data_IF_110073465747
#
_entry.id   IF_110073465747
#
_cell.length_a   1.000
_cell.length_b   1.000
_cell.length_c   1.000
_cell.angle_alpha   90.00
_cell.angle_beta   90.00
_cell.angle_gamma   90.00
#
_symmetry.space_group_name_H-M   'P 1'
#
loop_
_entity.id
_entity.type
_entity.pdbx_description
1 polymer ?
#
# COMPACT_ATOMS: atom_id res chain seq x y z
N UNK A 1 13.12 -0.66 -10.12
CA UNK A 1 12.54 0.31 -10.10
C UNK A 1 10.78 0.31 -11.37
N UNK A 2 10.84 -0.66 -11.78
CA UNK A 2 10.04 -0.79 -13.06
C UNK A 2 8.19 -1.42 -12.19
N UNK A 3 8.85 -1.81 -11.47
CA UNK A 3 7.16 -2.33 -10.77
C UNK A 3 6.43 -1.13 -10.26
N UNK A 4 6.55 -0.48 -9.25
CA UNK A 4 5.73 0.41 -8.64
C UNK A 4 5.37 1.16 -10.06
N UNK A 5 6.27 1.64 -10.64
CA UNK A 5 5.63 2.75 -12.16
C UNK A 5 4.13 1.70 -12.08
N UNK A 6 4.66 0.50 -12.44
CA UNK A 6 3.04 -0.33 -13.42
C UNK A 6 2.46 -0.07 -12.80
N UNK A 7 2.12 0.14 -11.44
CA UNK A 7 0.58 0.07 -10.74
C UNK A 7 0.25 1.52 -11.33
N UNK A 8 1.43 2.78 -11.35
CA UNK A 8 0.38 3.98 -11.20
C UNK A 8 -0.91 4.35 -11.77
N UNK A 9 -0.89 4.06 -12.73
CA UNK A 9 -1.92 4.07 -14.10
C UNK A 9 -3.55 3.39 -13.31
N UNK A 10 -3.36 2.41 -12.92
CA UNK A 10 -4.42 1.97 -11.88
C UNK A 10 -4.44 2.70 -10.99
N UNK A 11 -3.48 2.99 -10.17
CA UNK A 11 -4.13 3.65 -8.80
C UNK A 11 -4.30 5.12 -9.34
N UNK A 12 -3.96 5.99 -9.99
CA UNK A 12 -4.83 7.59 -10.38
C UNK A 12 -5.68 7.16 -10.88
N UNK A 13 -6.19 5.89 -12.04
CA UNK A 13 -7.84 5.56 -12.14
C UNK A 13 -8.67 5.59 -11.43
N UNK A 14 -8.38 5.01 -10.24
CA UNK A 14 -8.73 4.44 -8.67
C UNK A 14 -9.58 5.46 -8.20
N UNK A 15 -8.57 6.50 -7.65
CA UNK A 15 -8.14 7.70 -7.04
C UNK A 15 -9.05 9.02 -7.86
N UNK A 16 -8.92 8.97 -9.26
CA UNK A 16 -9.41 9.63 -10.21
C UNK A 16 -11.08 9.49 -9.95
N UNK A 17 -11.32 8.34 -9.54
CA UNK A 17 -12.86 7.81 -9.99
C UNK A 17 -13.81 7.70 -8.30
N UNK A 18 -12.69 8.47 -6.88
CA UNK A 18 -13.41 8.86 -5.99
C UNK A 18 -13.07 7.80 -5.20
N UNK A 19 -12.45 6.49 -5.67
CA UNK A 19 -11.74 4.94 -4.53
C UNK A 19 -11.31 5.73 -3.54
N UNK A 20 -11.42 5.18 -2.85
CA UNK A 20 -10.12 4.88 -1.20
C UNK A 20 -9.83 3.00 -1.62
N UNK A 21 -8.20 2.94 -2.05
CA UNK A 21 -7.34 2.03 -2.39
C UNK A 21 -6.85 1.37 -1.45
N UNK A 22 -7.04 0.00 -1.59
CA UNK A 22 -5.74 -0.51 -0.63
C UNK A 22 -5.41 -1.45 -1.79
N UNK A 23 -3.99 -1.65 -1.35
CA UNK A 23 -2.90 -2.02 -1.69
C UNK A 23 -2.05 -3.10 -1.44
N UNK A 24 -2.28 -4.42 -1.92
CA UNK A 24 -1.58 -5.56 -0.68
C UNK A 24 -0.54 -6.30 -2.19
N UNK A 25 1.50 -6.34 -1.58
CA UNK A 25 2.16 -6.95 -2.69
C UNK A 25 3.01 -7.80 -1.15
N UNK A 26 4.04 -8.61 -2.08
CA UNK A 26 5.06 -9.27 -1.39
C UNK A 26 6.04 -9.08 -1.80
N UNK A 27 7.41 -9.28 -0.71
CA UNK A 27 8.67 -8.59 -0.92
C UNK A 27 9.46 -10.16 -0.35
N UNK A 28 10.61 -10.91 -1.25
CA UNK A 28 11.17 -11.77 -1.39
C UNK A 28 10.44 -12.85 -0.81
N UNK A 29 10.86 -13.89 -0.03
CA UNK A 29 10.33 -14.92 0.87
C UNK A 29 10.41 -15.48 2.12
N UNK A 30 9.42 -14.87 3.06
CA UNK A 30 9.30 -14.73 4.14
C UNK A 30 9.56 -16.10 4.85
N UNK A 31 9.24 -16.96 4.08
CA UNK A 31 8.42 -18.39 5.06
C UNK A 31 7.42 -18.43 6.06
N UNK A 32 6.59 -17.04 6.61
CA UNK A 32 5.70 -17.02 7.75
C UNK A 32 6.46 -16.19 8.59
N UNK A 33 7.92 -15.82 8.37
CA UNK A 33 8.71 -14.89 9.34
C UNK A 33 8.59 -13.42 8.84
N UNK A 34 8.48 -12.48 9.89
CA UNK A 34 8.65 -10.95 9.43
C UNK A 34 9.86 -10.36 9.56
N UNK A 35 10.76 -10.69 8.43
CA UNK A 35 12.40 -10.13 8.45
C UNK A 35 12.36 -8.72 8.24
N UNK A 36 12.97 -7.70 8.73
CA UNK A 36 12.89 -5.99 8.55
C UNK A 36 13.64 -6.20 7.01
N UNK A 37 14.50 -6.85 6.03
CA UNK A 37 14.93 -6.78 4.93
C UNK A 37 13.86 -7.34 3.96
N UNK A 38 12.57 -7.72 4.08
CA UNK A 38 11.72 -7.75 3.30
C UNK A 38 10.16 -6.94 3.95
N UNK A 39 10.46 -5.80 4.75
CA UNK A 39 9.24 -4.95 4.59
C UNK A 39 9.54 -4.41 3.60
N UNK A 40 7.48 -4.02 3.77
CA UNK A 40 7.28 -3.23 2.53
C UNK A 40 7.57 -1.99 2.70
N UNK A 41 8.22 -0.94 3.73
CA UNK A 41 8.41 0.42 4.02
C UNK A 41 8.96 0.84 2.98
N UNK A 42 10.07 0.74 1.99
CA UNK A 42 10.97 1.24 1.11
C UNK A 42 9.68 1.22 -0.43
N UNK A 43 8.70 0.04 0.04
CA UNK A 43 7.58 -0.04 -1.62
C UNK A 43 7.07 1.33 -1.30
N UNK A 44 6.33 1.34 0.20
CA UNK A 44 5.27 2.33 0.47
C UNK A 44 5.72 3.98 0.30
N UNK A 45 6.93 4.08 0.42
CA UNK A 45 7.75 5.59 0.17
C UNK A 45 7.89 5.68 -1.07
N UNK A 46 7.99 4.63 -2.06
CA UNK A 46 8.41 4.77 -3.53
C UNK A 46 7.25 4.81 -3.91
N UNK A 47 6.02 4.42 -3.64
CA UNK A 47 4.23 4.59 -4.42
C UNK A 47 3.91 6.07 -3.74
N UNK A 48 4.59 6.63 -2.79
CA UNK A 48 3.72 8.04 -2.09
C UNK A 48 4.44 9.19 -2.98
N UNK A 49 6.38 9.10 -3.02
CA UNK A 49 6.76 9.84 -3.49
C UNK A 49 6.33 10.02 -5.25
N UNK A 50 6.19 9.01 -6.09
CA UNK A 50 5.81 8.21 -7.55
C UNK A 50 4.23 9.17 -7.40
N UNK A 51 3.42 8.69 -6.67
CA UNK A 51 1.76 8.81 -7.05
C UNK A 51 1.69 10.26 -6.63
N UNK A 52 2.67 10.80 -5.61
CA UNK A 52 2.41 12.29 -5.00
C UNK A 52 1.05 12.43 -3.79
N UNK A 53 0.87 11.32 -3.34
CA UNK A 53 -0.27 11.47 -2.38
C UNK A 53 0.14 10.57 -1.45
N UNK A 54 -0.43 10.81 -0.67
CA UNK A 54 0.06 10.26 1.19
C UNK A 54 -0.11 8.51 0.83
N UNK A 55 0.49 7.99 1.31
CA UNK A 55 0.17 6.11 1.36
C UNK A 55 0.13 5.64 2.81
N UNK A 56 -0.73 5.25 3.13
CA UNK A 56 -0.50 4.40 4.74
C UNK A 56 0.51 2.90 4.80
N UNK A 57 1.14 3.01 5.29
CA UNK A 57 1.52 1.40 5.82
C UNK A 57 0.96 0.95 7.17
N UNK A 58 0.34 -0.22 6.42
CA UNK A 58 -0.35 -0.79 7.93
C UNK A 58 1.04 -2.25 8.58
N UNK A 59 0.95 -2.39 9.60
CA UNK A 59 1.56 -3.08 10.17
C UNK A 59 1.09 -4.78 9.81
N UNK A 60 0.35 -5.01 9.40
CA UNK A 60 -0.22 -6.65 9.05
C UNK A 60 -0.82 -6.01 7.77
N UNK A 61 -1.23 -7.18 7.20
CA UNK A 61 -2.25 -7.59 6.20
C UNK A 61 -3.83 -7.90 6.20
N UNK A 62 -3.74 -8.53 7.86
CA UNK A 62 -5.11 -8.87 8.51
C UNK A 62 -5.29 -8.42 9.93
N UNK A 63 -6.56 -8.44 10.75
CA UNK A 63 -6.70 -8.28 12.15
C UNK A 63 -7.21 -7.51 12.48
N UNK A 64 -7.78 -7.06 13.59
CA UNK A 64 -8.55 -5.83 14.09
C UNK A 64 -7.91 -4.77 13.72
N UNK A 65 -7.29 -4.50 14.03
CA UNK A 65 -6.35 -3.04 13.55
C UNK A 65 -6.15 -2.98 12.69
N UNK A 66 -6.25 -3.83 11.42
CA UNK A 66 -6.00 -3.50 9.65
C UNK A 66 -7.33 -3.03 9.35
N UNK A 67 -8.53 -4.21 9.75
CA UNK A 67 -9.50 -3.55 9.24
C UNK A 67 -9.95 -2.15 9.96
N UNK A 68 -10.11 -1.69 10.93
CA UNK A 68 -10.27 -0.71 11.47
C UNK A 68 -9.91 0.43 10.81
N UNK A 69 -8.30 0.55 10.53
CA UNK A 69 -8.12 1.68 9.79
C UNK A 69 -8.22 1.68 8.15
N UNK A 70 -8.57 0.44 7.74
CA UNK A 70 -9.25 -0.34 6.39
C UNK A 70 -10.65 0.72 6.43
N UNK A 71 -11.62 0.69 7.33
CA UNK A 71 -12.54 1.05 6.97
C UNK A 71 -12.57 2.34 7.59
N UNK A 72 -11.80 3.14 7.81
CA UNK A 72 -11.59 4.46 8.10
C UNK A 72 -10.78 5.19 7.35
N UNK A 73 -10.50 4.37 5.70
CA UNK A 73 -10.27 5.39 4.92
C UNK A 73 -11.44 6.20 4.29
N UNK A 74 -11.39 7.45 3.47
CA UNK A 74 -12.12 8.11 2.57
C UNK A 74 -11.43 8.31 1.21
N UNK A 75 -12.44 8.67 0.31
CA UNK A 75 -12.17 8.79 -0.99
C UNK A 75 -10.59 9.19 -1.55
N UNK A 76 -10.04 9.24 -1.97
CA UNK A 76 -8.52 9.49 -1.94
C UNK A 76 -7.21 8.99 -1.54
N UNK A 77 -7.85 8.39 -0.12
CA UNK A 77 -6.87 7.64 0.48
C UNK A 77 -5.97 6.04 0.01
N UNK A 78 -4.93 6.00 -0.02
CA UNK A 78 -3.84 4.82 0.19
C UNK A 78 -3.35 4.36 1.31
N UNK A 79 -3.84 2.90 1.45
CA UNK A 79 -3.29 2.06 2.54
C UNK A 79 -2.74 0.79 1.79
N UNK A 80 -1.17 0.82 2.21
CA UNK A 80 -0.62 -0.89 1.44
C UNK A 80 -0.60 -1.58 3.05
N UNK A 81 -0.99 -3.30 2.23
CA UNK A 81 -0.54 -3.73 3.87
C UNK A 81 0.56 -5.06 3.40
#
# INVERSE_FOLDING_TARGET
MTRVTAMLPTLRTLLAAGAAVVVMSHRGRPNGETPEEFSMAPVAEAIRLMLGHEVILLEDCIGDKVETAVQALVPGDVALL
#
